data_IF_684659833711
#
_entry.id   IF_684659833711
#
_cell.length_a   1.000
_cell.length_b   1.000
_cell.length_c   1.000
_cell.angle_alpha   90.00
_cell.angle_beta   90.00
_cell.angle_gamma   90.00
#
_symmetry.space_group_name_H-M   'P 1'
#
loop_
_entity.id
_entity.type
_entity.pdbx_description
1 polymer ?
#
# COMPACT_ATOMS: atom_id res chain seq x y z
N UNK A 1 -31.27 -10.62 -13.74
CA UNK A 1 -30.61 -9.50 -14.09
C UNK A 1 -30.64 -8.94 -15.21
N UNK A 2 -30.96 -8.32 -15.76
CA UNK A 2 -30.54 -8.00 -17.22
C UNK A 2 -29.22 -7.72 -17.59
N UNK A 3 -28.46 -8.22 -19.13
CA UNK A 3 -27.28 -8.20 -19.35
C UNK A 3 -26.36 -6.37 -19.46
N UNK A 4 -27.75 -5.81 -19.83
CA UNK A 4 -27.62 -4.23 -19.82
C UNK A 4 -27.01 -3.56 -18.04
N UNK A 5 -27.84 -3.76 -17.56
CA UNK A 5 -27.89 -3.48 -15.98
C UNK A 5 -26.26 -4.11 -15.45
N UNK A 6 -26.11 -5.13 -16.02
CA UNK A 6 -25.03 -5.76 -15.28
C UNK A 6 -23.64 -5.00 -15.90
N UNK A 7 -23.92 -4.96 -17.13
CA UNK A 7 -22.40 -4.41 -17.78
C UNK A 7 -22.25 -2.82 -16.81
N UNK A 8 -23.29 -2.58 -17.03
CA UNK A 8 -23.34 -0.68 -16.30
C UNK A 8 -22.49 -0.99 -15.18
N UNK A 9 -23.41 -1.88 -13.69
CA UNK A 9 -23.22 -2.03 -12.37
C UNK A 9 -21.45 -2.67 -12.54
N UNK A 10 -21.29 -3.63 -13.14
CA UNK A 10 -19.52 -3.50 -13.94
C UNK A 10 -18.83 -2.77 -14.17
N UNK A 11 -19.23 -1.82 -14.97
CA UNK A 11 -18.06 -0.59 -15.23
C UNK A 11 -17.88 0.41 -14.03
N UNK A 12 -19.24 0.18 -13.11
CA UNK A 12 -19.13 1.22 -11.72
C UNK A 12 -18.56 0.51 -10.91
N UNK A 13 -18.53 -0.85 -10.60
CA UNK A 13 -17.58 -1.68 -9.83
C UNK A 13 -16.25 -1.51 -10.44
N UNK A 14 -16.08 -1.44 -11.54
CA UNK A 14 -14.55 -1.17 -11.79
C UNK A 14 -13.82 -0.07 -11.84
N UNK A 15 -14.33 1.24 -12.22
CA UNK A 15 -13.89 2.69 -11.89
C UNK A 15 -13.90 2.92 -10.61
N UNK A 16 -14.81 2.40 -9.60
CA UNK A 16 -14.50 2.54 -8.18
C UNK A 16 -13.03 1.71 -7.77
N UNK A 17 -13.01 0.12 -8.00
CA UNK A 17 -11.88 -0.45 -7.38
C UNK A 17 -10.96 0.35 -8.32
N UNK A 18 -10.89 1.17 -9.20
CA UNK A 18 -9.77 1.61 -10.09
C UNK A 18 -9.27 3.05 -8.74
N UNK A 19 -10.07 3.76 -8.67
CA UNK A 19 -10.10 5.07 -7.90
C UNK A 19 -9.70 4.48 -6.68
N UNK A 20 -9.89 3.57 -6.22
CA UNK A 20 -9.79 3.22 -4.35
C UNK A 20 -8.32 2.47 -4.47
N UNK A 21 -8.05 1.71 -5.52
CA UNK A 21 -6.46 1.53 -5.69
C UNK A 21 -5.50 2.44 -5.75
N UNK A 22 -5.70 3.34 -6.81
CA UNK A 22 -5.01 4.68 -7.21
C UNK A 22 -5.03 5.52 -6.00
N UNK A 23 -5.60 5.25 -4.94
CA UNK A 23 -6.16 6.08 -3.84
C UNK A 23 -5.09 5.47 -2.55
N UNK A 24 -5.08 4.75 -2.19
CA UNK A 24 -4.30 3.41 -1.73
C UNK A 24 -2.95 3.50 -2.13
N UNK A 25 -2.65 3.11 -3.42
CA UNK A 25 -1.18 3.75 -4.26
C UNK A 25 -0.88 5.02 -3.78
N UNK A 26 -0.92 5.80 -3.54
CA UNK A 26 -0.76 7.29 -3.82
C UNK A 26 -0.47 7.19 -2.07
N UNK A 27 -1.28 7.13 -1.43
CA UNK A 27 -1.13 7.12 0.32
C UNK A 27 0.22 6.12 0.44
N UNK A 28 0.23 4.94 0.17
CA UNK A 28 1.53 4.46 0.44
C UNK A 28 2.63 4.58 -0.18
N UNK A 29 2.75 5.03 -1.42
CA UNK A 29 4.31 5.98 -1.90
C UNK A 29 4.11 6.65 -0.65
N UNK A 30 3.47 7.93 -0.65
CA UNK A 30 3.98 8.91 0.66
C UNK A 30 4.24 8.23 1.40
N UNK A 31 3.73 7.56 2.25
CA UNK A 31 4.36 6.66 3.81
C UNK A 31 5.35 5.95 3.35
N UNK A 32 5.36 5.63 2.39
CA UNK A 32 6.66 4.84 2.11
C UNK A 32 8.03 6.01 2.15
N UNK A 33 8.08 7.17 1.26
CA UNK A 33 8.57 8.04 0.86
C UNK A 33 9.21 8.83 1.98
N UNK A 34 7.74 9.22 3.01
CA UNK A 34 8.04 9.71 4.32
C UNK A 34 9.17 8.92 5.04
N UNK A 35 9.22 7.48 4.93
CA UNK A 35 10.21 6.45 5.53
C UNK A 35 11.32 6.17 5.27
N UNK A 36 11.86 6.61 4.29
CA UNK A 36 12.86 6.70 3.42
C UNK A 36 13.91 8.51 3.89
N UNK A 37 12.78 9.13 4.08
CA UNK A 37 13.34 10.16 4.29
C UNK A 37 13.69 10.70 5.82
N UNK A 38 13.11 9.98 6.83
CA UNK A 38 13.30 9.25 7.78
C UNK A 38 14.27 8.70 7.90
N UNK A 39 14.95 7.79 7.48
CA UNK A 39 16.26 6.50 7.57
C UNK A 39 17.38 7.79 7.06
N UNK A 40 17.17 9.07 5.97
CA UNK A 40 18.27 9.25 5.23
C UNK A 40 18.45 10.46 6.53
N UNK A 41 17.35 11.24 7.22
CA UNK A 41 17.66 11.95 8.33
C UNK A 41 18.47 11.51 9.47
N UNK A 42 17.59 10.46 9.43
CA UNK A 42 18.50 9.66 10.91
C UNK A 42 19.97 9.63 10.34
N UNK A 43 20.27 8.83 9.34
CA UNK A 43 21.36 8.16 9.06
C UNK A 43 22.40 9.49 9.34
N UNK A 44 22.06 11.13 8.75
CA UNK A 44 22.54 11.85 8.67
C UNK A 44 23.00 12.66 10.01
N UNK A 45 21.63 12.77 11.08
CA UNK A 45 21.83 13.17 12.39
C UNK A 45 22.78 11.92 13.05
N UNK A 46 22.81 10.96 12.61
CA UNK A 46 23.43 9.86 13.56
C UNK A 46 25.24 9.92 13.47
N UNK A 47 25.35 10.36 12.41
CA UNK A 47 26.84 10.98 11.58
C UNK A 47 27.16 11.32 12.24
N UNK A 48 26.25 12.98 11.83
CA UNK A 48 26.56 14.13 12.73
C UNK A 48 26.88 14.07 14.36
N UNK A 49 26.41 13.32 15.12
CA UNK A 49 26.29 13.11 16.33
C UNK A 49 28.07 12.00 16.98
N UNK A 50 27.55 11.23 16.21
CA UNK A 50 28.78 10.07 16.21
C UNK A 50 30.19 10.49 15.63
N UNK A 51 30.77 11.53 14.15
CA UNK A 51 31.77 11.99 13.88
C UNK A 51 32.07 12.82 14.67
N UNK A 52 30.84 13.70 14.00
CA UNK A 52 31.58 15.43 13.92
C UNK A 52 31.55 15.87 15.39
N UNK A 53 30.64 15.68 16.06
CA UNK A 53 30.00 16.36 17.67
C UNK A 53 30.62 15.51 18.74
N UNK A 54 30.41 14.02 18.33
CA UNK A 54 31.54 13.52 19.76
C UNK A 54 33.27 13.69 18.90
N UNK A 55 33.93 13.79 17.88
CA UNK A 55 35.20 13.91 17.36
C UNK A 55 35.54 15.53 17.39
N UNK A 56 34.74 16.21 17.90
CA UNK A 56 34.71 18.00 18.53
C UNK A 56 35.31 17.93 19.57
N UNK A 57 34.32 17.27 20.47
CA UNK A 57 34.53 16.89 21.80
C UNK A 57 35.42 16.45 22.46
N UNK A 58 35.66 15.17 21.29
CA UNK A 58 36.87 14.64 22.08
C UNK A 58 38.70 15.20 21.69
N UNK A 59 38.47 15.69 20.62
CA UNK A 59 39.97 16.44 20.25
C UNK A 59 39.88 17.96 21.47
N UNK A 60 38.76 18.41 22.09
CA UNK A 60 38.70 19.38 23.09
C UNK A 60 39.49 18.36 24.14
N UNK A 61 39.31 17.34 24.78
CA UNK A 61 39.41 16.60 25.84
C UNK A 61 40.91 16.48 25.62
N UNK A 62 41.46 16.52 24.12
CA UNK A 62 42.79 16.16 23.95
C UNK A 62 43.40 17.22 24.43
N UNK A 63 43.51 18.34 23.86
CA UNK A 63 43.79 19.34 23.17
C UNK A 63 43.56 20.72 24.39
N UNK A 64 42.64 20.51 24.88
CA UNK A 64 41.69 21.96 25.62
C UNK A 64 41.28 23.27 24.93
N UNK A 65 41.51 23.17 23.29
CA UNK A 65 41.11 24.06 23.11
C UNK A 65 40.19 24.59 22.61
N UNK A 66 39.41 25.81 23.13
CA UNK A 66 37.91 26.20 23.80
C UNK A 66 37.47 26.18 21.76
N UNK A 67 38.45 26.19 20.64
CA UNK A 67 37.88 26.16 19.14
C UNK A 67 36.88 24.99 19.25
N UNK A 68 37.32 23.89 19.36
CA UNK A 68 36.22 22.63 19.49
C UNK A 68 35.27 22.86 20.03
N UNK A 69 34.99 23.72 21.56
CA UNK A 69 33.79 24.24 21.90
C UNK A 69 32.77 24.77 20.97
N UNK A 70 33.35 25.57 20.20
CA UNK A 70 32.55 26.72 19.47
C UNK A 70 32.05 25.84 18.56
N UNK A 71 32.82 24.85 17.97
CA UNK A 71 32.25 23.88 16.92
C UNK A 71 31.42 22.76 17.31
N UNK A 72 31.43 22.44 18.46
CA UNK A 72 30.47 21.51 18.76
C UNK A 72 29.52 21.83 19.13
N UNK A 73 29.26 23.35 19.72
CA UNK A 73 27.80 24.41 20.33
C UNK A 73 27.11 24.58 19.13
N UNK A 74 27.92 24.50 17.88
CA UNK A 74 27.46 24.89 16.13
C UNK A 74 26.97 23.93 15.85
N UNK A 75 27.20 22.82 15.72
CA UNK A 75 27.08 21.52 15.43
C UNK A 75 25.63 20.90 16.50
N UNK A 76 25.31 21.76 17.96
CA UNK A 76 24.36 21.44 18.17
C UNK A 76 23.16 22.41 17.88
N UNK A 77 23.24 23.76 17.54
CA UNK A 77 21.91 24.03 17.44
C UNK A 77 21.84 23.71 15.87
N UNK A 78 22.91 23.57 15.03
CA UNK A 78 22.06 22.96 13.71
C UNK A 78 21.34 21.57 13.83
N UNK A 79 22.03 20.70 14.71
CA UNK A 79 21.30 19.55 15.02
C UNK A 79 19.90 19.97 15.32
N UNK A 80 19.83 21.03 16.55
CA UNK A 80 18.18 21.33 17.12
C UNK A 80 17.65 21.81 16.15
N UNK A 81 17.78 22.25 14.71
CA UNK A 81 17.62 23.32 14.07
C UNK A 81 17.08 22.14 12.82
N UNK A 82 17.36 21.82 12.26
CA UNK A 82 17.19 20.83 11.17
C UNK A 82 17.07 19.38 11.09
N UNK A 83 17.75 18.83 12.35
CA UNK A 83 17.10 17.45 12.10
C UNK A 83 16.54 16.52 13.36
N UNK A 84 15.93 17.23 13.72
CA UNK A 84 15.00 16.61 14.86
C UNK A 84 13.68 16.74 14.60
N UNK A 85 13.15 17.27 13.56
CA UNK A 85 11.65 17.59 13.29
C UNK A 85 10.95 16.44 12.56
N UNK A 86 12.19 15.17 12.07
CA UNK A 86 12.12 14.25 10.90
C UNK A 86 11.52 13.20 11.96
N UNK A 87 12.41 13.42 13.35
CA UNK A 87 12.32 12.22 14.22
C UNK A 87 10.89 11.65 14.82
N UNK A 88 10.93 10.61 15.51
CA UNK A 88 9.38 10.31 16.20
C UNK A 88 9.10 10.93 17.86
N UNK A 89 8.58 11.94 17.83
CA UNK A 89 8.39 12.30 19.06
C UNK A 89 8.94 12.72 20.16
N UNK A 90 9.07 11.05 20.86
CA UNK A 90 9.57 10.71 21.74
C UNK A 90 11.26 11.11 21.74
N UNK A 91 11.63 10.48 20.85
CA UNK A 91 13.62 10.82 20.22
C UNK A 91 13.64 12.32 20.08
N UNK A 92 12.72 12.96 19.49
CA UNK A 92 13.48 14.49 19.16
C UNK A 92 13.22 15.32 20.36
N UNK A 93 12.58 14.98 21.24
CA UNK A 93 12.53 15.58 22.91
C UNK A 93 13.41 15.40 23.65
N UNK A 94 13.99 13.85 23.38
CA UNK A 94 15.43 12.95 24.63
C UNK A 94 16.11 14.17 23.78
N UNK A 95 16.49 13.62 22.53
CA UNK A 95 17.63 14.59 22.06
C UNK A 95 17.41 16.00 22.17
N UNK A 96 16.42 16.60 21.98
CA UNK A 96 16.55 18.09 22.53
C UNK A 96 17.13 18.63 23.99
N UNK A 97 16.60 17.60 24.65
CA UNK A 97 17.13 17.56 26.01
C UNK A 97 18.38 17.52 26.20
N UNK A 98 18.77 16.04 25.91
CA UNK A 98 20.34 15.84 26.42
C UNK A 98 21.56 16.74 25.28
N UNK A 99 21.03 17.50 24.01
CA UNK A 99 21.59 18.21 23.45
C UNK A 99 21.99 19.65 24.04
N UNK A 100 20.81 20.26 24.66
CA UNK A 100 20.62 21.50 25.33
C UNK A 100 21.05 21.78 26.66
N UNK A 101 21.19 20.55 27.49
CA UNK A 101 22.31 20.46 28.89
C UNK A 101 23.10 20.30 28.28
N UNK A 102 23.81 19.47 27.39
CA UNK A 102 25.04 19.98 26.41
C UNK A 102 26.09 21.07 26.43
N UNK A 103 25.09 21.62 25.32
CA UNK A 103 25.38 22.75 25.04
C UNK A 103 25.33 24.01 26.50
N UNK A 104 24.63 23.85 26.99
CA UNK A 104 24.46 24.74 28.65
C UNK A 104 25.71 24.63 29.37
N UNK A 105 26.21 23.06 29.68
CA UNK A 105 27.99 22.63 30.04
C UNK A 105 28.80 22.79 29.08
N UNK A 106 28.63 22.98 27.84
CA UNK A 106 29.75 23.52 26.97
C UNK A 106 29.91 25.26 27.15
N UNK A 107 28.80 25.65 27.14
CA UNK A 107 28.85 26.92 27.55
C UNK A 107 29.53 27.71 28.75
N UNK A 108 29.38 27.05 30.17
CA UNK A 108 29.30 27.17 31.30
C UNK A 108 30.58 26.18 31.66
N UNK A 109 30.59 25.28 32.01
CA UNK A 109 31.73 24.42 33.23
C UNK A 109 32.98 23.86 32.50
N UNK A 110 32.35 23.37 30.97
CA UNK A 110 33.58 22.84 30.32
C UNK A 110 34.45 23.94 29.72
N UNK A 111 34.07 25.09 29.27
CA UNK A 111 34.68 25.76 28.73
C UNK A 111 35.73 26.55 30.14
N UNK A 112 35.81 26.36 31.22
CA UNK A 112 36.61 26.23 32.48
C UNK A 112 37.39 25.61 31.98
N UNK A 113 37.30 23.97 31.87
CA UNK A 113 38.60 23.22 31.98
C UNK A 113 39.17 23.49 31.05
N UNK A 114 39.23 24.11 29.73
CA UNK A 114 40.13 24.42 28.63
C UNK A 114 40.92 25.61 29.30
N UNK A 115 40.98 26.09 29.47
CA UNK A 115 41.68 27.32 30.21
C UNK A 115 42.93 26.71 31.20
N UNK A 116 42.57 25.48 31.94
CA UNK A 116 43.51 24.80 32.42
C UNK A 116 44.57 23.79 31.85
N UNK A 117 44.44 23.95 30.17
CA UNK A 117 45.26 22.68 29.85
C UNK A 117 46.53 23.27 29.66
N UNK A 118 47.26 24.41 29.89
CA UNK A 118 48.55 25.13 30.38
C UNK A 118 49.52 23.91 31.03
N UNK A 119 50.87 23.35 31.38
CA UNK A 119 51.51 22.50 32.36
C UNK A 119 51.08 22.23 33.75
N UNK A 120 50.15 21.57 34.20
CA UNK A 120 49.28 21.47 35.33
C UNK A 120 50.16 21.59 36.58
N UNK A 121 51.38 21.70 36.59
CA UNK A 121 52.81 21.22 37.95
C UNK A 121 53.44 22.67 37.79
N UNK A 122 53.02 23.52 36.57
CA UNK A 122 53.91 24.39 36.45
C UNK A 122 54.59 25.64 37.69
N UNK A 123 53.53 26.05 38.26
CA UNK A 123 53.63 26.58 39.62
C UNK A 123 54.29 26.13 40.73
N UNK A 124 54.07 24.66 40.51
CA UNK A 124 54.83 23.99 41.66
C UNK A 124 56.02 23.40 40.85
N UNK A 125 56.25 23.17 39.65
CA UNK A 125 57.78 23.01 39.40
C UNK A 125 58.60 23.81 39.34
N UNK A 126 58.07 25.61 39.23
CA UNK A 126 58.79 26.64 39.01
C UNK A 126 59.49 27.26 40.60
N UNK A 127 58.37 26.74 41.61
CA UNK A 127 58.58 27.03 43.07
C UNK A 127 59.66 25.86 43.29
N UNK A 128 59.68 24.71 43.29
CA UNK A 128 60.73 23.90 43.54
C UNK A 128 61.94 23.91 42.79
N UNK A 129 61.87 24.48 41.81
CA UNK A 129 63.37 25.10 40.85
C UNK A 129 63.78 25.85 41.33
N UNK A 130 62.60 27.09 42.22
CA UNK A 130 63.43 28.50 42.68
C UNK A 130 63.90 28.04 44.01
N UNK A 131 63.32 27.25 44.57
CA UNK A 131 63.80 26.71 45.90
C UNK A 131 65.06 25.68 45.85
N UNK A 132 65.29 25.16 45.48
CA UNK A 132 66.77 24.73 44.84
C UNK A 132 67.97 25.67 44.23
N UNK A 133 67.18 26.34 43.58
CA UNK A 133 68.23 27.46 42.65
C UNK A 133 68.90 28.52 44.01
N UNK A 134 67.60 29.10 44.33
CA UNK A 134 67.95 30.12 45.60
C UNK A 134 68.97 29.46 46.91
N UNK A 135 68.72 28.07 47.04
CA UNK A 135 69.65 26.90 48.31
C UNK A 135 71.31 26.90 47.24
N UNK A 136 71.32 26.28 45.92
CA UNK A 136 72.63 26.51 45.01
C UNK A 136 72.85 27.97 45.21
N UNK A 137 72.48 28.88 45.07
CA UNK A 137 72.53 30.30 45.47
C UNK A 137 73.68 31.10 46.72
N UNK A 138 72.35 30.88 47.78
CA UNK A 138 73.41 30.72 48.78
C UNK A 138 74.87 29.88 49.54
N UNK A 139 74.89 28.80 48.59
CA UNK A 139 76.11 27.90 48.77
C UNK A 139 76.93 28.57 47.97
N UNK A 140 77.12 29.59 46.51
CA UNK A 140 77.85 30.45 46.19
C UNK A 140 78.16 31.47 46.96
N UNK A 141 77.37 32.41 47.59
CA UNK A 141 77.32 33.61 48.02
C UNK A 141 78.42 32.94 49.32
N UNK A 142 77.71 31.88 50.23
CA UNK A 142 78.98 31.51 51.28
C UNK A 142 80.78 31.06 50.50
N UNK A 143 80.59 30.38 49.06
CA UNK A 143 81.92 30.44 48.34
C UNK A 143 82.69 31.94 48.26
N UNK A 144 82.44 32.60 48.01
CA UNK A 144 82.72 33.96 47.50
C UNK A 144 83.26 35.05 48.72
N UNK A 145 82.23 34.85 49.80
CA UNK A 145 82.86 35.28 51.25
C UNK A 145 84.26 35.44 51.58
N UNK A 146 84.94 36.13 52.20
CA UNK A 146 86.46 36.01 53.06
C UNK A 146 86.41 36.98 53.84
N UNK A 147 87.60 35.96 55.11
CA UNK A 147 87.66 34.83 54.98
C UNK A 147 86.71 34.52 55.50
N UNK A 148 86.86 33.05 55.12
CA UNK A 148 85.97 31.76 55.79
C UNK A 148 85.99 31.82 56.81
N UNK A 149 85.00 32.12 57.92
CA UNK A 149 83.92 32.43 58.95
C UNK A 149 83.50 31.51 59.52
N UNK A 150 83.12 31.19 60.73
CA UNK A 150 82.37 30.28 61.29
C UNK A 150 80.84 30.19 60.45
N UNK A 151 80.31 31.89 60.11
CA UNK A 151 78.82 32.20 59.37
C UNK A 151 78.97 31.29 58.12
N UNK A 152 80.09 31.72 57.49
CA UNK A 152 80.34 30.93 56.11
C UNK A 152 80.14 29.44 55.98
N UNK A 153 80.28 29.02 56.81
CA UNK A 153 79.58 27.42 57.46
C UNK A 153 78.77 26.72 57.77
N UNK A 154 78.41 27.81 58.30
CA UNK A 154 76.48 27.85 58.91
C UNK A 154 75.76 28.24 57.36
N UNK A 155 76.20 28.88 56.18
CA UNK A 155 75.26 28.72 55.62
C UNK A 155 75.62 27.79 54.39
N UNK A 156 76.71 27.05 54.46
CA UNK A 156 76.77 25.85 53.93
C UNK A 156 75.70 24.89 54.49
N UNK A 157 75.96 24.45 55.85
CA UNK A 157 74.85 23.38 56.33
C UNK A 157 73.66 23.47 56.09
N UNK A 158 73.21 25.02 56.44
CA UNK A 158 71.67 25.36 56.02
C UNK A 158 70.92 25.27 54.60
N UNK A 159 72.27 25.52 53.89
CA UNK A 159 71.96 26.07 52.58
C UNK A 159 71.40 24.05 51.70
N UNK A 160 72.62 23.22 52.39
CA UNK A 160 72.41 22.35 51.70
C UNK A 160 71.55 21.17 52.45
N UNK A 161 70.79 21.51 53.44
CA UNK A 161 69.73 21.04 54.73
C UNK A 161 68.59 21.77 53.79
N UNK A 162 68.74 23.02 53.69
CA UNK A 162 67.65 23.54 52.63
C UNK A 162 67.22 22.41 50.91
N UNK A 163 68.35 22.66 50.49
CA UNK A 163 68.42 21.90 48.87
C UNK A 163 67.82 20.23 49.02
N UNK A 164 68.24 19.23 49.88
CA UNK A 164 68.05 18.39 50.40
C UNK A 164 66.48 18.35 50.77
N UNK A 165 65.69 19.27 51.18
CA UNK A 165 64.65 18.72 52.09
C UNK A 165 63.64 19.48 50.90
N UNK A 166 64.00 20.80 50.03
CA UNK A 166 63.64 20.69 48.74
C UNK A 166 63.74 19.42 47.44
N UNK A 167 64.33 19.00 47.83
CA UNK A 167 64.59 17.48 47.10
C UNK A 167 63.36 16.52 47.40
N UNK A 168 63.15 16.05 48.73
CA UNK A 168 62.69 15.61 49.54
C UNK A 168 60.97 16.05 49.21
N UNK A 169 60.32 17.30 49.10
CA UNK A 169 59.69 17.51 49.11
C UNK A 169 58.83 17.69 47.34
N UNK A 170 59.88 17.81 46.56
CA UNK A 170 59.52 17.44 44.98
C UNK A 170 59.26 16.06 44.79
N UNK A 171 59.72 15.12 45.58
CA UNK A 171 59.52 13.63 45.58
C UNK A 171 57.51 13.67 46.42
N UNK A 172 57.64 13.61 46.98
CA UNK A 172 56.26 13.89 47.41
C UNK A 172 55.35 14.77 46.95
N UNK A 173 55.48 15.96 46.01
CA UNK A 173 54.63 16.71 45.67
C UNK A 173 54.65 15.58 44.20
N UNK A 174 55.12 14.99 43.70
CA UNK A 174 55.30 14.06 42.48
C UNK A 174 54.12 12.86 42.62
N UNK A 175 54.51 12.26 43.88
CA UNK A 175 53.94 11.19 44.73
C UNK A 175 52.09 11.72 44.48
N UNK A 176 51.85 12.46 45.39
CA UNK A 176 51.12 13.17 45.59
C UNK A 176 49.94 13.59 44.38
N UNK A 177 50.50 14.04 43.35
CA UNK A 177 50.08 14.64 41.96
C UNK A 177 49.41 12.92 41.01
N UNK A 178 50.34 11.96 41.22
CA UNK A 178 50.04 11.06 40.43
C UNK A 178 48.89 9.82 41.14
N UNK A 179 49.05 10.35 42.24
CA UNK A 179 47.79 9.43 43.80
C UNK A 179 47.45 10.46 44.97
N UNK A 180 46.54 10.62 44.61
CA UNK A 180 46.47 11.87 46.15
C UNK A 180 46.15 10.10 47.50
N UNK A 181 47.22 10.38 48.52
CA UNK A 181 47.60 9.82 49.55
C UNK A 181 47.94 10.52 50.62
N UNK A 182 47.40 9.99 52.11
CA UNK A 182 47.01 11.22 52.96
C UNK A 182 48.59 11.29 54.28
N UNK A 183 49.57 9.73 54.10
CA UNK A 183 50.40 10.14 54.72
C UNK A 183 51.49 10.67 53.60
N UNK A 184 51.70 10.99 52.59
CA UNK A 184 52.45 11.08 51.58
C UNK A 184 52.12 12.69 51.76
N UNK A 185 50.71 13.48 52.40
CA UNK A 185 50.29 14.61 52.35
C UNK A 185 51.22 14.76 53.55
N UNK A 186 50.63 14.16 54.82
CA UNK A 186 51.46 14.81 55.79
C UNK A 186 52.79 14.79 55.70
N UNK A 187 53.63 14.00 54.93
CA UNK A 187 55.39 14.31 55.09
C UNK A 187 55.25 15.19 54.17
N UNK A 188 54.91 15.82 53.02
CA UNK A 188 55.07 16.73 52.75
C UNK A 188 54.85 18.11 53.08
N UNK A 189 53.72 18.07 54.28
CA UNK A 189 53.14 19.23 55.36
C UNK A 189 54.56 19.32 56.19
N UNK A 190 54.87 18.18 56.54
CA UNK A 190 56.74 18.20 57.36
C UNK A 190 57.52 18.63 56.85
N UNK A 191 58.14 18.29 55.38
CA UNK A 191 59.09 19.16 54.79
C UNK A 191 58.60 20.67 54.50
N UNK A 192 57.75 21.02 53.89
CA UNK A 192 57.60 22.44 54.44
C UNK A 192 57.60 22.96 55.19
N UNK A 193 57.14 22.41 56.75
CA UNK A 193 57.73 22.98 57.72
C UNK A 193 59.19 23.13 58.02
N UNK A 194 60.07 21.83 57.22
CA UNK A 194 61.22 21.86 57.97
C UNK A 194 61.50 22.75 56.73
N UNK A 195 61.37 23.42 56.03
CA UNK A 195 61.96 23.94 54.82
C UNK A 195 61.82 25.70 55.25
N UNK A 196 60.58 25.76 55.31
CA UNK A 196 60.67 27.05 56.61
C UNK A 196 61.33 27.55 57.60
N UNK A 197 61.01 26.41 58.66
CA UNK A 197 62.92 26.49 59.84
C UNK A 197 64.16 26.89 59.40
N UNK A 198 64.14 25.93 58.42
CA UNK A 198 66.20 26.08 57.89
C UNK A 198 65.53 27.26 57.20
N UNK A 199 64.60 28.02 56.67
CA UNK A 199 65.05 29.23 55.54
C UNK A 199 64.98 30.82 56.86
N UNK A 200 64.46 30.55 57.98
CA UNK A 200 64.73 31.35 59.38
C UNK A 200 65.89 31.18 59.63
N UNK A 201 66.63 29.89 59.93
CA UNK A 201 67.51 29.59 60.36
C UNK A 201 68.18 30.91 59.47
N UNK A 202 68.40 30.53 58.15
CA UNK A 202 69.30 30.77 57.18
C UNK A 202 68.91 33.02 57.26
N UNK A 203 67.75 33.10 57.77
CA UNK A 203 67.79 34.42 57.42
C UNK A 203 68.47 35.65 58.93
N UNK A 204 68.26 34.65 60.10
CA UNK A 204 68.99 34.90 61.24
C UNK A 204 70.47 35.47 61.10
N UNK A 205 70.94 34.36 60.04
CA UNK A 205 72.39 34.93 60.06
C UNK A 205 72.91 35.78 59.47
N UNK A 206 74.12 36.35 60.02
CA UNK A 206 74.55 37.95 59.91
C UNK A 206 75.06 37.91 58.16
N UNK A 207 74.73 38.91 57.23
CA UNK A 207 75.17 38.76 56.17
C UNK A 207 77.29 38.80 56.08
N UNK A 208 77.24 37.99 55.01
CA UNK A 208 78.79 37.75 54.34
C UNK A 208 79.72 39.08 53.61
N UNK A 209 79.01 39.92 53.57
CA UNK A 209 79.76 40.69 52.75
C UNK A 209 80.02 41.24 51.20
N UNK A 210 79.54 40.11 50.49
CA UNK A 210 79.31 39.64 49.19
C UNK A 210 78.34 40.52 48.57
N UNK A 211 78.95 41.64 47.60
CA UNK A 211 77.93 43.08 47.37
C UNK A 211 78.18 42.67 45.54
N UNK A 212 76.71 42.41 44.89
CA UNK A 212 76.37 42.83 43.37
C UNK A 212 77.38 43.33 42.93
N UNK A 213 77.44 43.39 41.37
CA UNK A 213 78.62 44.22 40.65
C UNK A 213 77.48 45.36 39.88
N UNK A 214 78.13 46.26 40.80
CA UNK A 214 77.69 47.93 40.05
C UNK A 214 78.04 48.10 38.92
N UNK A 215 77.31 48.41 38.01
CA UNK A 215 77.18 48.66 36.13
C UNK A 215 77.84 50.22 36.24
N UNK A 216 79.44 50.62 36.45
CA UNK A 216 79.82 51.72 36.48
C UNK A 216 79.37 52.28 34.87
N UNK A 217 79.02 51.96 33.70
CA UNK A 217 78.41 52.52 32.63
C UNK A 217 76.95 53.14 32.75
N UNK A 218 76.08 52.74 34.00
CA UNK A 218 74.79 53.40 34.17
C UNK A 218 74.45 54.89 34.03
N UNK A 219 74.52 55.28 33.09
CA UNK A 219 74.41 56.63 33.05
C UNK A 219 73.21 57.60 33.66
N UNK A 220 72.30 57.04 34.75
CA UNK A 220 71.24 57.86 34.80
C UNK A 220 71.20 57.46 36.56
N UNK A 221 71.53 56.46 36.92
CA UNK A 221 71.13 55.79 38.36
C UNK A 221 72.07 55.82 39.45
N UNK A 222 72.74 56.52 40.69
CA UNK A 222 73.84 55.93 41.28
C UNK A 222 73.11 54.70 41.97
N UNK A 223 73.17 53.44 41.63
CA UNK A 223 73.01 51.72 41.85
C UNK A 223 74.05 51.64 42.98
N UNK A 224 73.84 51.36 44.31
CA UNK A 224 74.37 51.36 45.43
C UNK A 224 74.34 49.76 45.13
N UNK A 225 76.09 49.14 45.73
CA UNK A 225 76.16 47.87 45.77
C UNK A 225 75.66 47.02 46.92
N UNK A 226 74.35 46.42 46.79
CA UNK A 226 73.73 45.70 47.62
C UNK A 226 74.31 44.00 47.80
N UNK A 227 74.24 43.87 49.36
CA UNK A 227 74.94 42.48 49.70
C UNK A 227 73.87 41.12 49.01
N UNK A 228 74.49 40.81 48.25
CA UNK A 228 73.86 39.41 47.19
C UNK A 228 73.00 38.32 48.58
N UNK A 229 73.12 38.35 49.69
CA UNK A 229 72.70 37.79 50.91
C UNK A 229 70.39 37.90 51.01
N UNK A 230 70.54 39.51 50.97
CA UNK A 230 69.06 39.69 50.92
C UNK A 230 68.22 39.46 50.47
N UNK A 231 68.26 39.17 49.10
CA UNK A 231 67.11 38.94 47.80
C UNK A 231 67.11 37.30 48.00
N UNK A 232 68.48 36.54 47.83
CA UNK A 232 68.57 34.85 48.36
C UNK A 232 67.84 34.50 49.57
N UNK A 233 67.88 35.14 50.45
CA UNK A 233 67.39 34.83 52.21
C UNK A 233 65.79 35.06 51.98
N UNK A 234 65.53 36.91 50.87
CA UNK A 234 63.79 36.90 50.95
C UNK A 234 63.13 35.73 50.08
N UNK A 235 64.15 35.06 48.72
CA UNK A 235 63.29 33.97 48.16
C UNK A 235 63.73 32.47 49.07
N UNK A 236 64.35 32.51 49.75
CA UNK A 236 64.54 31.02 50.41
C UNK A 236 62.94 31.18 51.38
N UNK A 237 62.94 32.64 51.59
CA UNK A 237 61.62 32.26 52.93
C UNK A 237 60.52 32.37 52.22
N UNK A 238 60.21 32.88 51.36
CA UNK A 238 58.45 33.05 50.33
C UNK A 238 58.71 31.50 49.46
N UNK A 239 59.34 31.59 49.27
CA UNK A 239 58.98 29.74 48.15
C UNK A 239 58.02 29.40 49.30
N UNK A 240 58.70 28.24 50.19
CA UNK A 240 58.28 27.38 50.99
C UNK A 240 56.74 27.92 51.56
N UNK A 241 56.95 28.97 52.00
CA UNK A 241 55.47 29.84 52.82
C UNK A 241 54.04 30.10 51.50
N UNK A 242 54.47 29.98 50.44
CA UNK A 242 53.61 30.11 49.03
C UNK A 242 53.20 28.53 48.38
N UNK A 243 54.28 27.63 48.73
CA UNK A 243 53.73 26.70 48.65
C UNK A 243 52.95 25.62 48.59
N UNK A 244 52.28 25.67 49.65
CA UNK A 244 50.63 24.55 50.25
C UNK A 244 49.77 25.26 49.67
N UNK A 245 49.76 26.45 49.59
CA UNK A 245 48.66 27.58 48.46
C UNK A 245 48.24 26.82 47.14
N UNK A 246 49.50 26.90 46.71
CA UNK A 246 49.79 27.00 45.03
C UNK A 246 49.35 25.18 44.42
N UNK A 247 49.73 24.21 45.80
CA UNK A 247 49.45 22.57 45.98
C UNK A 247 47.95 22.74 45.71
N UNK A 248 47.59 23.78 46.51
CA UNK A 248 46.18 23.30 47.21
C UNK A 248 45.17 23.59 45.99
N UNK A 249 45.87 25.28 45.00
CA UNK A 249 45.06 25.16 43.85
C UNK A 249 45.42 24.05 42.83
N UNK A 250 46.43 23.89 42.83
CA UNK A 250 47.03 22.66 41.79
C UNK A 250 45.99 21.42 41.67
N UNK A 251 45.52 20.88 43.26
CA UNK A 251 45.31 19.67 43.24
C UNK A 251 43.80 20.08 42.96
N UNK A 252 43.04 20.54 43.59
CA UNK A 252 41.45 21.44 43.23
C UNK A 252 41.71 21.30 41.91
N UNK A 253 42.52 21.75 41.07
CA UNK A 253 42.34 22.18 39.59
C UNK A 253 42.39 21.03 39.03
N UNK A 254 42.88 20.27 39.24
CA UNK A 254 43.02 18.46 38.60
C UNK A 254 42.19 17.95 38.75
N UNK A 255 41.40 17.72 40.27
CA UNK A 255 40.20 17.19 40.70
C UNK A 255 39.11 17.65 39.79
N UNK A 256 38.99 18.59 39.99
CA UNK A 256 37.82 19.55 38.70
C UNK A 256 37.49 19.52 37.39
N UNK A 257 39.16 19.36 36.76
CA UNK A 257 39.12 18.85 35.51
C UNK A 257 38.99 17.35 35.09
N UNK A 258 39.68 16.12 36.12
CA UNK A 258 39.37 14.95 35.91
C UNK A 258 38.19 14.75 35.53
N UNK A 259 37.14 15.18 36.79
CA UNK A 259 35.33 15.29 37.38
C UNK A 259 34.79 15.95 35.81
N UNK A 260 35.32 17.17 35.43
CA UNK A 260 34.87 17.56 34.30
C UNK A 260 35.16 16.76 32.94
N UNK A 261 35.91 16.19 32.92
CA UNK A 261 36.25 15.29 31.35
C UNK A 261 35.54 13.87 31.64
N UNK A 262 35.38 13.46 33.15
CA UNK A 262 34.95 12.69 32.73
C UNK A 262 33.15 12.45 32.62
N UNK A 263 32.81 13.50 33.15
CA UNK A 263 31.05 14.42 33.19
C UNK A 263 30.77 13.92 31.75
N UNK A 264 31.93 15.13 30.30
CA UNK A 264 31.64 15.06 29.47
C UNK A 264 32.07 13.97 28.67
N UNK A 265 32.75 13.05 28.65
CA UNK A 265 32.87 11.67 28.33
C UNK A 265 31.31 11.07 28.78
N UNK A 266 30.77 11.05 29.67
CA UNK A 266 29.62 10.43 29.81
C UNK A 266 28.27 11.32 28.98
N UNK A 267 28.83 12.16 29.31
CA UNK A 267 27.56 13.15 28.52
C UNK A 267 27.91 12.80 27.10
N UNK A 268 29.11 12.56 26.39
CA UNK A 268 28.90 12.18 24.81
C UNK A 268 28.46 10.64 24.71
N UNK A 269 28.57 10.06 25.65
CA UNK A 269 28.43 8.32 25.94
C UNK A 269 27.18 8.21 25.99
N UNK A 270 26.47 9.05 26.54
CA UNK A 270 24.88 9.05 26.98
C UNK A 270 23.87 9.33 25.59
N UNK A 271 24.61 10.29 25.05
CA UNK A 271 24.23 10.94 23.67
C UNK A 271 24.10 9.83 22.46
N UNK A 272 25.58 9.19 22.29
CA UNK A 272 25.53 8.56 21.09
C UNK A 272 25.10 7.20 21.68
N UNK A 273 24.78 6.43 22.55
CA UNK A 273 23.66 5.74 22.91
C UNK A 273 22.51 5.79 22.99
N UNK A 274 21.98 7.15 23.03
CA UNK A 274 20.58 7.26 22.85
C UNK A 274 20.28 7.27 21.27
N UNK A 275 21.11 7.86 20.58
CA UNK A 275 20.84 7.84 19.15
C UNK A 275 21.07 6.49 18.57
N UNK A 276 22.20 5.22 19.25
CA UNK A 276 22.44 4.23 18.47
C UNK A 276 21.19 3.60 19.16
N UNK A 277 20.99 3.40 19.98
CA UNK A 277 19.57 2.50 20.45
C UNK A 277 18.36 2.92 19.46
N UNK A 278 17.98 4.37 19.03
CA UNK A 278 17.64 4.86 18.85
C UNK A 278 16.79 4.10 17.21
N UNK A 279 18.18 3.40 16.32
CA UNK A 279 18.05 3.28 15.34
C UNK A 279 16.89 1.73 15.50
N UNK A 280 17.22 1.07 16.15
CA UNK A 280 16.42 -0.21 16.78
C UNK A 280 15.00 0.18 16.84
N UNK A 281 15.19 1.41 17.77
CA UNK A 281 13.17 1.46 17.57
C UNK A 281 12.86 2.12 16.48
N UNK A 282 13.11 2.95 15.57
CA UNK A 282 12.77 3.08 14.28
C UNK A 282 12.61 1.95 13.61
N UNK A 283 13.52 1.19 12.99
CA UNK A 283 13.56 -0.20 12.20
C UNK A 283 12.45 -1.09 12.74
N UNK A 284 11.99 -0.77 14.06
CA UNK A 284 11.04 -1.73 14.78
C UNK A 284 9.58 -0.97 14.62
N UNK A 285 9.47 0.24 14.66
CA UNK A 285 8.41 0.97 13.90
C UNK A 285 8.46 1.09 12.67
N UNK A 286 9.42 1.53 11.51
CA UNK A 286 8.78 1.11 10.79
C UNK A 286 9.01 -0.27 10.00
N UNK A 287 9.38 -1.16 10.23
CA UNK A 287 8.58 -2.37 10.27
C UNK A 287 7.20 -3.06 10.32
N UNK A 288 6.10 -1.95 11.19
CA UNK A 288 5.50 -2.18 11.40
C UNK A 288 4.48 -1.51 10.40
N UNK A 289 4.54 -0.39 10.14
CA UNK A 289 4.17 0.47 8.96
C UNK A 289 4.41 -0.24 7.49
N UNK A 290 5.52 -0.71 6.94
CA UNK A 290 5.68 -1.58 6.26
C UNK A 290 4.58 -2.57 6.15
N UNK A 291 4.48 -3.41 7.50
CA UNK A 291 3.68 -4.77 6.96
C UNK A 291 2.32 -4.24 6.99
N UNK A 292 2.09 -2.73 7.66
CA UNK A 292 0.01 -2.70 7.34
C UNK A 292 0.73 -2.16 5.87
N UNK A 293 1.48 -1.38 5.03
CA UNK A 293 1.21 -1.21 3.74
C UNK A 293 1.18 -2.47 3.02
N UNK A 294 1.75 -3.35 3.40
CA UNK A 294 1.78 -4.98 2.65
C UNK A 294 0.50 -5.43 2.73
N UNK A 295 -0.32 -5.68 3.86
CA UNK A 295 -1.38 -5.89 4.47
C UNK A 295 -2.72 -5.28 3.44
N UNK A 296 -2.85 -3.76 3.76
CA UNK A 296 -3.74 -3.68 2.31
C UNK A 296 -3.58 -3.63 1.06
N UNK A 297 -2.12 -3.94 0.71
CA UNK A 297 -2.28 -4.50 -0.92
C UNK A 297 -3.10 -5.75 -0.70
N UNK A 298 -2.43 -6.52 -0.06
CA UNK A 298 -2.97 -8.22 0.04
C UNK A 298 -4.73 -7.75 -0.21
N UNK A 299 -4.93 -6.96 0.66
CA UNK A 299 -6.54 -6.64 1.12
C UNK A 299 -7.19 -6.43 -0.49
N UNK A 300 -6.83 -5.31 -1.14
CA UNK A 300 -7.03 -4.79 -1.92
C UNK A 300 -6.75 -5.64 -3.16
N UNK A 301 -5.74 -6.18 -3.43
CA UNK A 301 -5.76 -7.57 -4.47
C UNK A 301 -6.34 -8.99 -4.05
N UNK A 302 -6.72 -8.88 -3.10
CA UNK A 302 -7.38 -10.09 -2.95
C UNK A 302 -9.27 -9.41 -3.01
N UNK A 303 -9.40 -8.33 -2.65
CA UNK A 303 -11.39 -7.73 -3.33
C UNK A 303 -11.15 -7.75 -4.77
N UNK A 304 -10.19 -7.54 -5.56
CA UNK A 304 -10.08 -7.97 -7.30
C UNK A 304 -10.55 -8.87 -7.78
N UNK A 305 -9.56 -9.91 -6.77
CA UNK A 305 -9.79 -11.25 -7.17
C UNK A 305 -10.92 -11.89 -7.00
N UNK A 306 -12.07 -11.56 -5.69
CA UNK A 306 -12.93 -11.54 -4.86
C UNK A 306 -13.86 -11.07 -5.82
N UNK A 307 -14.05 -9.52 -6.94
CA UNK A 307 -14.46 -8.91 -7.17
C UNK A 307 -14.52 -10.17 -8.91
N UNK A 308 -13.30 -10.02 -9.76
CA UNK A 308 -13.24 -11.26 -11.06
C UNK A 308 -13.79 -12.60 -11.23
N UNK A 309 -14.06 -13.32 -9.57
CA UNK A 309 -14.50 -14.64 -9.49
C UNK A 309 -16.13 -14.32 -9.23
N UNK A 310 -16.69 -13.35 -8.66
CA UNK A 310 -17.92 -12.72 -8.81
C UNK A 310 -18.51 -12.36 -10.27
N UNK A 311 -18.07 -11.77 -11.14
CA UNK A 311 -17.78 -11.49 -12.42
C UNK A 311 -18.31 -12.74 -13.21
N UNK A 312 -17.04 -13.41 -12.80
CA UNK A 312 -17.26 -14.75 -13.63
C UNK A 312 -18.19 -15.93 -13.61
N UNK A 313 -18.96 -16.05 -11.78
CA UNK A 313 -19.81 -16.59 -11.96
C UNK A 313 -20.96 -15.96 -12.21
N UNK A 314 -21.72 -15.17 -12.14
CA UNK A 314 -22.78 -14.13 -12.82
C UNK A 314 -22.32 -14.66 -14.31
N UNK A 315 -21.78 -13.90 -15.36
CA UNK A 315 -21.36 -14.47 -16.45
C UNK A 315 -21.82 -15.30 -17.08
N UNK A 316 -21.19 -16.69 -16.01
CA UNK A 316 -21.18 -18.13 -16.31
C UNK A 316 -22.76 -18.70 -16.26
N UNK A 317 -23.72 -18.14 -15.16
CA UNK A 317 -24.70 -18.53 -14.93
C UNK A 317 -26.07 -17.68 -15.28
N UNK A 318 -25.90 -16.46 -15.58
CA UNK A 318 -27.14 -15.32 -16.01
C UNK A 318 -26.40 -15.33 -17.87
N UNK A 319 -25.47 -15.50 -18.22
CA UNK A 319 -25.48 -14.91 -19.68
C UNK A 319 -24.94 -16.42 -20.64
N UNK A 320 -23.94 -17.22 -20.37
CA UNK A 320 -23.21 -18.40 -21.02
C UNK A 320 -24.03 -19.45 -20.96
N UNK A 321 -24.39 -19.66 -19.84
CA UNK A 321 -25.58 -21.15 -19.49
C UNK A 321 -26.91 -21.09 -20.70
N UNK A 322 -27.62 -19.73 -20.36
CA UNK A 322 -28.84 -19.88 -20.85
C UNK A 322 -28.13 -19.47 -22.54
N UNK A 323 -27.49 -18.96 -22.70
CA UNK A 323 -27.30 -18.42 -24.66
C UNK A 323 -26.58 -20.27 -24.91
N UNK A 324 -26.15 -21.09 -23.90
CA UNK A 324 -25.63 -22.81 -24.93
C UNK A 324 -26.89 -23.16 -24.86
N UNK A 325 -27.94 -23.06 -23.57
CA UNK A 325 -29.30 -23.64 -23.78
C UNK A 325 -29.90 -23.36 -25.26
N UNK A 326 -29.91 -21.96 -25.08
CA UNK A 326 -30.44 -21.40 -26.42
C UNK A 326 -30.26 -21.70 -27.56
N UNK A 327 -28.46 -22.20 -27.77
CA UNK A 327 -28.11 -22.57 -29.31
C UNK A 327 -28.71 -24.08 -29.25
N UNK A 328 -28.08 -24.48 -28.25
CA UNK A 328 -28.73 -26.39 -27.97
C UNK A 328 -30.18 -26.38 -28.55
N UNK A 329 -31.09 -26.03 -28.08
CA UNK A 329 -32.32 -25.57 -28.79
C UNK A 329 -33.08 -25.30 -30.27
N UNK A 330 -32.12 -24.27 -30.64
CA UNK A 330 -32.01 -24.39 -31.95
C UNK A 330 -31.68 -25.57 -33.01
N UNK A 331 -30.35 -25.77 -32.31
CA UNK A 331 -29.70 -27.19 -33.28
C UNK A 331 -30.73 -28.45 -33.45
N UNK A 332 -31.20 -28.50 -31.86
CA UNK A 332 -31.99 -29.67 -32.20
C UNK A 332 -33.11 -29.50 -32.88
N UNK A 333 -33.96 -28.05 -32.86
CA UNK A 333 -35.49 -27.92 -33.86
C UNK A 333 -34.94 -28.26 -35.32
N UNK A 334 -33.12 -27.96 -35.61
CA UNK A 334 -33.03 -27.59 -36.72
C UNK A 334 -32.80 -29.42 -37.12
N UNK A 335 -31.96 -29.79 -36.44
CA UNK A 335 -31.31 -31.62 -36.41
C UNK A 335 -32.76 -32.46 -36.92
N UNK A 336 -33.86 -32.47 -35.49
CA UNK A 336 -34.51 -33.44 -35.47
C UNK A 336 -36.32 -33.06 -35.76
N UNK A 337 -36.18 -32.15 -36.19
CA UNK A 337 -37.38 -31.19 -36.88
C UNK A 337 -38.26 -31.57 -35.53
N UNK A 338 -37.89 -31.74 -34.04
CA UNK A 338 -38.74 -32.11 -33.38
C UNK A 338 -39.40 -30.32 -32.68
N UNK A 339 -40.48 -30.24 -32.37
CA UNK A 339 -40.42 -28.96 -31.13
C UNK A 339 -40.94 -28.90 -29.92
N UNK A 340 -39.32 -28.92 -29.35
CA UNK A 340 -39.14 -28.84 -28.07
C UNK A 340 -39.05 -27.60 -27.32
N UNK A 341 -39.85 -27.30 -26.29
CA UNK A 341 -39.62 -26.61 -25.84
C UNK A 341 -38.19 -26.11 -24.60
N UNK A 342 -37.44 -24.83 -24.67
CA UNK A 342 -35.98 -24.84 -23.72
C UNK A 342 -36.55 -24.39 -22.50
N UNK A 343 -35.96 -24.86 -21.51
CA UNK A 343 -36.13 -24.61 -19.99
C UNK A 343 -34.96 -23.44 -19.55
N UNK A 344 -35.70 -22.62 -19.40
CA UNK A 344 -35.20 -21.22 -18.85
C UNK A 344 -35.25 -21.07 -17.45
N UNK A 345 -33.99 -21.22 -16.49
CA UNK A 345 -34.10 -20.64 -14.90
C UNK A 345 -34.69 -19.30 -14.75
N UNK A 346 -34.19 -18.38 -15.53
CA UNK A 346 -34.45 -16.75 -15.35
C UNK A 346 -35.11 -16.41 -16.06
N UNK A 347 -36.42 -15.88 -16.34
CA UNK A 347 -37.27 -15.28 -17.52
C UNK A 347 -37.32 -13.91 -17.26
N UNK A 348 -36.73 -13.60 -16.61
CA UNK A 348 -36.81 -11.62 -16.34
C UNK A 348 -35.68 -11.43 -16.86
N UNK A 349 -34.40 -12.21 -17.19
CA UNK A 349 -33.13 -11.78 -18.22
C UNK A 349 -33.24 -11.66 -20.00
N UNK A 350 -32.51 -10.89 -20.32
CA UNK A 350 -32.67 -10.93 -22.08
C UNK A 350 -32.66 -12.02 -22.79
N UNK A 351 -32.06 -13.03 -22.54
CA UNK A 351 -31.69 -14.44 -22.85
C UNK A 351 -33.15 -14.88 -22.79
N UNK A 352 -33.26 -14.73 -21.07
CA UNK A 352 -34.66 -15.23 -20.85
C UNK A 352 -36.09 -15.30 -22.03
N UNK A 353 -36.17 -14.09 -22.20
CA UNK A 353 -36.87 -13.18 -22.90
C UNK A 353 -37.05 -13.93 -24.71
N UNK A 354 -35.77 -14.29 -24.79
CA UNK A 354 -35.37 -14.60 -26.39
C UNK A 354 -35.91 -16.31 -26.00
N UNK A 355 -35.65 -16.67 -25.07
CA UNK A 355 -36.38 -18.02 -24.60
C UNK A 355 -37.51 -18.40 -24.36
N UNK A 356 -38.28 -17.13 -23.93
CA UNK A 356 -39.63 -17.02 -24.15
C UNK A 356 -40.66 -17.11 -25.29
N UNK A 357 -39.93 -15.94 -26.31
CA UNK A 357 -40.35 -15.75 -27.53
C UNK A 357 -40.34 -16.96 -28.34
N UNK A 358 -38.66 -17.79 -28.46
CA UNK A 358 -38.80 -19.13 -29.00
C UNK A 358 -39.76 -20.15 -28.58
N UNK A 359 -40.01 -20.07 -27.25
CA UNK A 359 -41.13 -21.32 -26.71
C UNK A 359 -42.89 -21.20 -27.22
N UNK A 360 -43.06 -19.55 -27.49
CA UNK A 360 -44.21 -18.81 -28.07
C UNK A 360 -44.43 -19.30 -29.68
N UNK A 361 -43.20 -19.38 -30.24
CA UNK A 361 -42.70 -19.54 -31.68
C UNK A 361 -43.20 -20.81 -31.81
N UNK A 362 -42.51 -21.90 -30.95
CA UNK A 362 -43.15 -23.48 -30.75
C UNK A 362 -44.24 -24.21 -30.93
N UNK A 363 -45.08 -23.50 -29.99
CA UNK A 363 -46.41 -23.60 -29.76
C UNK A 363 -47.32 -23.08 -30.85
N UNK A 364 -46.79 -21.77 -31.10
CA UNK A 364 -47.47 -21.27 -32.05
C UNK A 364 -47.79 -22.44 -33.57
N UNK A 365 -45.92 -22.94 -33.83
CA UNK A 365 -45.81 -23.81 -35.09
C UNK A 365 -46.87 -24.78 -34.42
N UNK A 366 -46.79 -25.53 -33.19
CA UNK A 366 -47.31 -27.11 -33.16
C UNK A 366 -49.09 -26.52 -32.94
N UNK A 367 -49.34 -25.58 -32.82
CA UNK A 367 -50.84 -25.46 -33.29
C UNK A 367 -51.23 -25.38 -34.50
N UNK A 368 -50.03 -24.84 -35.40
CA UNK A 368 -50.15 -24.77 -36.64
C UNK A 368 -50.08 -25.72 -37.81
N UNK A 369 -49.55 -26.88 -37.17
CA UNK A 369 -49.28 -28.02 -37.72
C UNK A 369 -50.63 -29.00 -37.27
N UNK A 370 -51.10 -29.05 -36.29
CA UNK A 370 -52.05 -29.88 -35.71
C UNK A 370 -53.47 -29.37 -36.44
N UNK A 371 -53.64 -27.77 -36.49
CA UNK A 371 -54.72 -27.19 -37.47
C UNK A 371 -54.56 -28.00 -38.99
N UNK A 372 -53.25 -27.96 -39.62
CA UNK A 372 -52.97 -28.77 -40.85
C UNK A 372 -53.33 -30.33 -40.40
N UNK A 373 -52.94 -30.96 -39.57
CA UNK A 373 -53.06 -32.40 -39.60
C UNK A 373 -54.33 -32.56 -39.71
N UNK A 374 -55.70 -31.82 -38.93
CA UNK A 374 -57.08 -31.84 -38.91
C UNK A 374 -57.87 -31.23 -39.91
N UNK A 375 -57.29 -30.58 -40.84
CA UNK A 375 -57.26 -29.88 -42.12
C UNK A 375 -57.18 -31.25 -43.33
N UNK A 376 -55.80 -32.01 -43.45
CA UNK A 376 -55.26 -33.02 -43.89
C UNK A 376 -56.55 -34.18 -43.51
N UNK A 377 -56.81 -34.00 -42.40
CA UNK A 377 -57.55 -35.30 -41.96
C UNK A 377 -59.73 -34.98 -42.64
N UNK A 378 -59.62 -33.79 -42.69
CA UNK A 378 -60.70 -33.38 -43.52
C UNK A 378 -60.88 -33.46 -45.00
N UNK A 379 -60.03 -33.54 -45.43
CA UNK A 379 -59.41 -33.65 -46.90
C UNK A 379 -59.26 -34.83 -47.44
N UNK A 380 -58.64 -35.99 -46.26
CA UNK A 380 -58.75 -37.17 -46.55
C UNK A 380 -60.41 -37.59 -46.61
N UNK A 381 -60.78 -37.18 -45.46
CA UNK A 381 -62.72 -37.94 -45.79
C UNK A 381 -63.37 -37.28 -46.64
N UNK A 382 -63.17 -36.36 -47.05
CA UNK A 382 -63.97 -35.55 -48.22
C UNK A 382 -63.07 -36.40 -49.46
N UNK A 383 -62.13 -36.49 -50.20
CA UNK A 383 -61.52 -37.34 -50.96
C UNK A 383 -62.20 -39.14 -50.83
N UNK A 384 -62.17 -39.25 -49.77
CA UNK A 384 -63.43 -40.97 -49.69
C UNK A 384 -64.64 -40.54 -49.72
N UNK A 385 -65.10 -40.22 -49.32
CA UNK A 385 -66.06 -39.38 -49.98
C UNK A 385 -66.75 -39.45 -51.37
N UNK A 386 -66.09 -38.65 -51.88
CA UNK A 386 -65.84 -38.60 -53.25
C UNK A 386 -65.57 -39.60 -54.26
N UNK A 387 -64.68 -40.68 -53.88
CA UNK A 387 -64.59 -41.61 -54.18
C UNK A 387 -65.75 -42.87 -53.97
N UNK A 388 -66.31 -42.42 -52.99
CA UNK A 388 -67.87 -43.37 -52.68
C UNK A 388 -68.78 -42.64 -53.39
N UNK A 389 -69.08 -41.64 -53.94
CA UNK A 389 -69.25 -41.07 -54.75
C UNK A 389 -69.49 -41.29 -56.03
N UNK A 390 -68.05 -40.67 -56.46
CA UNK A 390 -67.90 -41.54 -57.93
C UNK A 390 -67.99 -42.97 -58.03
N UNK A 391 -68.07 -43.90 -57.20
CA UNK A 391 -68.49 -44.93 -57.12
C UNK A 391 -70.21 -45.50 -57.33
N UNK A 392 -70.67 -44.57 -57.21
CA UNK A 392 -72.28 -44.60 -56.88
C UNK A 392 -72.63 -44.07 -57.91
N UNK A 393 -72.13 -43.02 -58.76
CA UNK A 393 -72.22 -42.49 -59.95
C UNK A 393 -71.94 -43.46 -60.89
N UNK A 394 -71.17 -44.38 -60.88
CA UNK A 394 -70.41 -45.16 -61.68
C UNK A 394 -71.51 -45.96 -62.15
N UNK A 395 -71.92 -46.56 -60.77
CA UNK A 395 -73.75 -47.67 -60.87
C UNK A 395 -74.42 -46.92 -61.31
N UNK A 396 -74.63 -46.03 -60.83
CA UNK A 396 -76.32 -45.00 -61.38
C UNK A 396 -75.76 -44.73 -62.98
N UNK A 397 -74.60 -44.79 -63.45
CA UNK A 397 -74.78 -44.26 -64.78
C UNK A 397 -74.75 -45.85 -65.98
N UNK A 398 -74.32 -47.29 -65.38
CA UNK A 398 -74.85 -48.15 -66.09
C UNK A 398 -76.56 -48.44 -65.96
N UNK A 399 -77.19 -48.38 -64.69
CA UNK A 399 -78.49 -48.00 -64.40
C UNK A 399 -79.24 -47.10 -65.65
N UNK A 400 -78.34 -45.81 -66.08
CA UNK A 400 -78.87 -44.94 -67.13
C UNK A 400 -78.70 -45.69 -68.55
N UNK A 401 -77.94 -46.30 -68.91
CA UNK A 401 -77.72 -47.46 -70.30
C UNK A 401 -78.85 -48.31 -70.35
N UNK A 402 -79.47 -48.97 -69.19
CA UNK A 402 -81.07 -49.73 -69.30
C UNK A 402 -82.16 -48.56 -69.75
N UNK A 403 -82.09 -47.93 -69.72
CA UNK A 403 -83.73 -46.87 -70.16
C UNK A 403 -82.83 -46.23 -71.90
N UNK A 404 -82.22 -46.21 -72.01
CA UNK A 404 -81.64 -45.87 -73.42
C UNK A 404 -81.93 -46.91 -73.58
N UNK A 405 -82.10 -48.52 -73.44
CA UNK A 405 -82.43 -49.62 -74.65
C UNK A 405 -84.01 -49.75 -74.28
N UNK A 406 -84.47 -49.22 -73.69
CA UNK A 406 -85.74 -49.11 -73.54
C UNK A 406 -86.93 -48.43 -74.54
N UNK A 407 -86.26 -47.18 -74.35
CA UNK A 407 -86.84 -46.05 -75.80
C UNK A 407 -86.25 -46.52 -77.34
N UNK A 408 -85.32 -47.12 -77.88
CA UNK A 408 -85.38 -47.67 -78.32
C UNK A 408 -86.28 -48.60 -79.18
N UNK A 409 -87.05 -49.37 -77.92
CA UNK A 409 -88.62 -50.24 -78.47
C UNK A 409 -89.67 -49.56 -78.42
N UNK A 410 -89.63 -48.88 -77.96
CA UNK A 410 -90.33 -47.75 -78.38
C UNK A 410 -91.01 -46.75 -79.14
N UNK A 411 -90.13 -47.03 -80.46
CA UNK A 411 -89.83 -46.61 -81.44
C UNK A 411 -90.16 -47.40 -82.82
N UNK A 412 -90.25 -48.37 -82.27
CA UNK A 412 -90.19 -49.66 -83.30
C UNK A 412 -92.06 -49.81 -83.27
N UNK A 413 -92.77 -49.53 -82.14
CA UNK A 413 -93.96 -49.88 -82.05
C UNK A 413 -95.09 -48.81 -83.01
N UNK A 414 -94.27 -47.34 -82.85
CA UNK A 414 -94.79 -45.91 -83.51
C UNK A 414 -94.91 -46.76 -84.98
N UNK A 415 -93.94 -47.60 -85.53
CA UNK A 415 -93.86 -47.88 -86.83
C UNK A 415 -94.82 -48.36 -87.32
N UNK A 416 -95.05 -48.86 -86.60
CA UNK A 416 -96.01 -50.23 -87.02
C UNK A 416 -97.91 -49.81 -87.16
N UNK A 417 -97.96 -48.66 -86.26
CA UNK A 417 -99.52 -47.92 -86.11
C UNK A 417 -99.75 -47.50 -87.83
N UNK A 418 -98.65 -46.96 -88.50
CA UNK A 418 -98.83 -46.44 -89.26
C UNK A 418 -99.26 -47.07 -90.42
N UNK A 419 -98.94 -48.59 -90.70
CA UNK A 419 -99.58 -49.29 -91.73
C UNK A 419 -101.29 -49.45 -91.74
N UNK A 420 -101.55 -49.37 -90.27
CA UNK A 420 -102.83 -50.04 -89.62
C UNK A 420 -103.77 -49.00 -90.39
N UNK A 421 -103.54 -47.70 -90.08
CA UNK A 421 -104.12 -46.57 -90.68
C UNK A 421 -104.87 -46.76 -91.97
N UNK A 422 -103.89 -47.32 -93.01
CA UNK A 422 -104.05 -46.98 -94.42
C UNK A 422 -104.93 -47.79 -94.93
N UNK A 423 -105.03 -48.88 -94.25
CA UNK A 423 -106.09 -50.21 -94.29
C UNK A 423 -107.40 -50.01 -93.95
N UNK A 424 -108.14 -49.28 -93.02
CA UNK A 424 -109.00 -49.03 -92.77
C UNK A 424 -109.84 -48.08 -93.31
N UNK A 425 -109.21 -47.50 -94.15
CA UNK A 425 -109.56 -46.22 -95.02
C UNK A 425 -110.15 -46.92 -96.50
N UNK A 426 -109.56 -47.96 -96.85
CA UNK A 426 -110.37 -48.67 -98.18
C UNK A 426 -111.23 -49.15 -97.47
N UNK A 427 -111.68 -50.08 -96.29
CA UNK A 427 -112.73 -50.89 -96.30
C UNK A 427 -113.87 -49.36 -95.81
N UNK A 428 -113.70 -48.49 -95.37
CA UNK A 428 -114.92 -47.28 -95.31
C UNK A 428 -115.22 -47.08 -96.81
N UNK A 429 -114.61 -46.96 -97.81
CA UNK A 429 -115.29 -46.66 -99.26
C UNK A 429 -116.23 -47.54 -99.81
N UNK A 430 -115.67 -48.83 -99.59
CA UNK A 430 -116.11 -49.86 -100.11
C UNK A 430 -117.54 -49.91 -99.37
N UNK A 431 -118.15 -50.04 -98.14
CA UNK A 431 -118.81 -50.26 -97.35
C UNK A 431 -119.99 -49.35 -97.70
N UNK A 432 -119.37 -47.58 -98.01
CA UNK A 432 -120.32 -47.04 -98.32
C UNK A 432 -121.33 -47.08 -99.94
N UNK A 433 -120.66 -48.15 -100.81
CA UNK A 433 -120.87 -48.56 -101.99
C UNK A 433 -122.08 -49.93 -102.08
N UNK A 434 -121.84 -50.35 -101.35
CA UNK A 434 -123.00 -51.72 -100.91
C UNK A 434 -124.41 -50.75 -100.20
N UNK A 435 -124.27 -50.19 -99.76
CA UNK A 435 -124.89 -49.69 -98.32
C UNK A 435 -126.05 -48.63 -99.69
N UNK A 436 -125.65 -48.24 -100.51
CA UNK A 436 -126.56 -47.49 -101.57
C UNK A 436 -127.57 -48.47 -102.23
N UNK A 437 -126.71 -49.44 -102.77
CA UNK A 437 -127.21 -50.67 -103.67
C UNK A 437 -128.59 -51.00 -103.36
N UNK A 438 -128.22 -51.80 -101.57
CA UNK A 438 -129.45 -52.31 -101.05
C UNK A 438 -130.93 -51.11 -101.02
N UNK A 439 -130.33 -50.38 -100.50
CA UNK A 439 -131.61 -48.96 -100.21
C UNK A 439 -132.10 -49.07 -101.89
N UNK A 440 -131.56 -49.00 -103.02
CA UNK A 440 -132.39 -48.97 -103.92
C UNK A 440 -133.28 -50.38 -104.17
N UNK A 441 -132.60 -51.35 -103.76
CA UNK A 441 -133.72 -52.07 -103.62
C UNK A 441 -134.88 -52.80 -102.66
N UNK A 442 -134.52 -52.05 -101.83
CA UNK A 442 -135.75 -52.15 -100.22
C UNK A 442 -137.01 -50.99 -101.47
N UNK A 443 -136.74 -50.33 -102.21
CA UNK A 443 -137.87 -49.32 -102.94
C UNK A 443 -138.87 -50.28 -103.39
N UNK A 444 -138.42 -51.30 -104.27
CA UNK A 444 -139.02 -52.34 -104.82
C UNK A 444 -139.71 -53.32 -104.60
N UNK A 445 -139.57 -53.63 -102.96
CA UNK A 445 -140.31 -54.67 -102.15
C UNK A 445 -141.58 -53.36 -101.73
N UNK A 446 -141.89 -52.64 -101.65
CA UNK A 446 -142.68 -51.60 -100.36
C UNK A 446 -143.60 -51.16 -101.59
N UNK A 447 -144.02 -51.43 -102.68
CA UNK A 447 -143.98 -51.48 -103.96
C UNK A 447 -145.23 -52.84 -104.32
N UNK A 448 -144.69 -54.33 -103.98
CA UNK A 448 -144.98 -54.95 -104.00
C UNK A 448 -146.49 -55.48 -102.57
N UNK A 449 -145.64 -54.90 -101.99
CA UNK A 449 -146.30 -55.08 -100.87
C UNK A 449 -147.75 -54.17 -100.59
N UNK A 450 -148.02 -53.63 -101.22
CA UNK A 450 -149.68 -52.78 -101.44
C UNK A 450 -150.33 -53.47 -102.21
N UNK A 451 -149.90 -54.00 -103.33
CA UNK A 451 -150.36 -55.04 -104.00
C UNK A 451 -151.05 -56.13 -103.73
N UNK A 452 -150.19 -56.67 -102.13
CA UNK A 452 -150.85 -57.98 -101.70
C UNK A 452 -152.09 -57.35 -100.41
N UNK A 453 -151.83 -56.36 -100.45
CA UNK A 453 -153.08 -55.77 -99.54
C UNK A 453 -154.41 -55.67 -99.90
N UNK A 454 -154.63 -55.96 -101.28
CA UNK A 454 -155.29 -55.77 -102.18
C UNK A 454 -156.30 -57.00 -102.09
N UNK A 455 -155.53 -58.16 -101.82
CA UNK A 455 -156.12 -59.46 -102.45
C UNK A 455 -156.64 -60.41 -100.71
N UNK A 456 -156.19 -60.23 -99.53
CA UNK A 456 -156.50 -60.52 -98.38
C UNK A 456 -158.21 -60.45 -98.01
N UNK A 457 -158.85 -59.39 -98.02
CA UNK A 457 -159.96 -58.70 -98.04
C UNK A 457 -161.24 -59.58 -98.31
N UNK A 458 -160.87 -60.34 -99.73
CA UNK A 458 -162.15 -61.06 -100.45
C UNK A 458 -162.52 -62.62 -99.86
N UNK A 459 -161.61 -62.99 -98.82
CA UNK A 459 -161.23 -64.10 -98.20
C UNK A 459 -161.80 -64.39 -96.88
N UNK A 460 -162.76 -63.79 -96.00
CA UNK A 460 -163.19 -63.70 -94.82
C UNK A 460 -164.58 -63.53 -94.68
N UNK A 461 -165.32 -64.84 -94.86
CA UNK A 461 -167.12 -64.39 -95.16
C UNK A 461 -167.76 -63.65 -94.06
#
# INVERSE_FOLDING_TARGET
MRVSSFTRLLAILLASASVLLGSTLFWASQTLLKLEQQDTAYSQLKNTILVDLAGQLGNYLDQGDSQYLNLASNSIELIKTNQLSILPNDLSIKLEQQLTALNDDINGKYRALGKLSGNETALLDNALRQMTGSASALISYAKKASPQNNDALNYYTLASDYYSEAVNLSLFTYQLILQYDESTYQSLQQSVNNLNQVAKSIDQLPNLGVMSDVDEDALFVDEEAEDLADEIKSELLSWPSRYPRDLSSTLKQTQQRESGSNNLRAQISTLSSTVINAEQLLKVEQGTLKQRVFWVFCVAIGTLVILAAGVYFVQRNQVLTPLRQLRDGFAFLIESNELKNIECKNEKTEVGEIAQYFNLLIDRQRNEAQDRAKMLEVVNDFMQQMSNHLQTISQQTSLSHGQVEQNQNLLSDIQHIGEQVNHINSQVADNAKSTFSAMEQSLGFSQNMLNASSETQERVE
#
